data_IF_434350005353
#
_entry.id   IF_434350005353
#
_cell.length_a   1.000
_cell.length_b   1.000
_cell.length_c   1.000
_cell.angle_alpha   90.00
_cell.angle_beta   90.00
_cell.angle_gamma   90.00
#
_symmetry.space_group_name_H-M   'P 1'
#
loop_
_entity.id
_entity.type
_entity.pdbx_description
1 polymer ?
#
# COMPACT_ATOMS: atom_id res chain seq x y z
N UNK A 1 -14.31 51.62 11.91
CA UNK A 1 -13.98 51.80 10.52
C UNK A 1 -12.87 51.81 9.48
N UNK A 2 -11.96 52.51 9.39
CA UNK A 2 -10.83 52.48 8.32
C UNK A 2 -10.07 51.01 8.33
N UNK A 3 -10.26 49.87 8.59
CA UNK A 3 -9.41 48.61 8.69
C UNK A 3 -10.42 47.57 8.20
N UNK A 4 -12.15 48.08 8.19
CA UNK A 4 -12.46 46.74 7.36
C UNK A 4 -12.71 46.83 5.95
N UNK A 5 -12.65 47.96 5.17
CA UNK A 5 -12.28 47.71 3.95
C UNK A 5 -11.09 46.96 3.43
N UNK A 6 -9.68 47.14 3.82
CA UNK A 6 -8.50 46.60 3.71
C UNK A 6 -8.29 45.05 4.22
N UNK A 7 -9.19 44.93 5.46
CA UNK A 7 -9.66 43.47 6.18
C UNK A 7 -10.28 42.33 4.88
N UNK A 8 -11.63 43.07 4.56
CA UNK A 8 -11.95 42.53 3.27
C UNK A 8 -11.75 42.13 2.22
N UNK A 9 -10.82 43.35 1.39
CA UNK A 9 -10.17 43.04 0.23
C UNK A 9 -9.08 42.11 0.24
N UNK A 10 -8.28 41.90 1.62
CA UNK A 10 -6.74 40.80 1.92
C UNK A 10 -7.38 39.79 1.81
N UNK A 11 -9.10 39.70 2.47
CA UNK A 11 -9.13 38.67 3.03
C UNK A 11 -9.78 37.66 1.64
N UNK A 12 -10.54 38.32 0.71
CA UNK A 12 -10.89 38.16 -0.49
C UNK A 12 -10.12 37.52 -1.59
N UNK A 13 -9.30 38.69 -1.66
CA UNK A 13 -7.84 37.97 -2.46
C UNK A 13 -7.06 36.98 -1.98
N UNK A 14 -6.60 37.07 -0.87
CA UNK A 14 -6.05 35.58 -0.55
C UNK A 14 -6.91 34.41 -0.74
N UNK A 15 -8.28 34.83 -0.63
CA UNK A 15 -9.20 32.97 -0.54
C UNK A 15 -9.28 33.09 -2.12
N UNK A 16 -9.28 34.05 -3.00
CA UNK A 16 -9.18 33.76 -4.72
C UNK A 16 -8.14 33.33 -4.88
N UNK A 17 -6.66 33.81 -4.77
CA UNK A 17 -5.34 33.20 -4.66
C UNK A 17 -5.54 31.94 -4.03
N UNK A 18 -5.35 31.38 -3.19
CA UNK A 18 -5.63 30.01 -2.38
C UNK A 18 -6.24 28.82 -2.61
N UNK A 19 -7.46 29.62 -3.14
CA UNK A 19 -8.53 28.80 -2.89
C UNK A 19 -8.86 28.06 -4.70
N UNK A 20 -8.66 29.48 -5.43
CA UNK A 20 -9.10 29.48 -6.65
C UNK A 20 -7.81 29.02 -7.36
N UNK A 21 -7.07 30.50 -7.88
CA UNK A 21 -5.70 30.34 -8.60
C UNK A 21 -5.01 29.53 -8.54
N UNK A 22 -4.73 29.03 -7.30
CA UNK A 22 -3.59 28.49 -7.03
C UNK A 22 -4.13 27.03 -7.67
N UNK A 23 -5.39 26.21 -6.85
CA UNK A 23 -5.71 24.94 -6.99
C UNK A 23 -5.49 24.82 -8.29
N UNK A 24 -6.01 25.58 -9.28
CA UNK A 24 -6.34 25.45 -11.04
C UNK A 24 -5.25 25.67 -11.54
N UNK A 25 -4.31 26.41 -11.25
CA UNK A 25 -2.50 26.20 -11.73
C UNK A 25 -1.82 24.83 -11.65
N UNK A 26 -2.00 24.42 -10.09
CA UNK A 26 -1.37 22.65 -9.83
C UNK A 26 -2.18 21.72 -10.72
N UNK A 27 -3.56 21.87 -10.43
CA UNK A 27 -4.56 20.96 -11.39
C UNK A 27 -3.87 20.95 -12.72
N UNK A 28 -4.28 22.05 -13.78
CA UNK A 28 -3.61 22.31 -15.24
C UNK A 28 -2.44 21.87 -15.27
N UNK A 29 -1.15 22.05 -14.65
CA UNK A 29 -0.13 21.59 -14.90
C UNK A 29 0.17 20.18 -14.46
N UNK A 30 -0.01 19.63 -13.21
CA UNK A 30 -0.28 18.46 -12.79
C UNK A 30 -1.24 17.30 -14.31
N UNK A 31 -2.12 17.49 -14.63
CA UNK A 31 -3.11 17.07 -15.62
C UNK A 31 -1.94 17.26 -17.17
N UNK A 32 -1.28 18.51 -17.18
CA UNK A 32 -0.33 18.65 -18.66
C UNK A 32 0.96 17.61 -18.59
N UNK A 33 1.25 17.40 -17.39
CA UNK A 33 2.82 17.27 -17.02
C UNK A 33 2.61 15.47 -17.03
N UNK A 34 1.83 15.27 -15.73
CA UNK A 34 1.78 14.30 -15.01
C UNK A 34 0.05 13.53 -14.78
N UNK A 35 -0.40 13.20 -16.37
CA UNK A 35 -1.86 13.07 -16.01
C UNK A 35 -1.83 11.68 -15.54
N UNK A 36 -0.89 10.79 -15.79
CA UNK A 36 -1.24 8.97 -14.70
C UNK A 36 -1.23 9.80 -13.33
N UNK A 37 0.01 10.18 -12.84
CA UNK A 37 -0.18 10.63 -11.27
C UNK A 37 -1.32 11.55 -10.73
N UNK A 38 -1.54 12.37 -11.54
CA UNK A 38 -2.36 12.91 -11.18
C UNK A 38 -4.18 12.72 -11.40
N UNK A 39 -3.92 11.54 -11.80
CA UNK A 39 -5.72 10.95 -11.85
C UNK A 39 -5.70 9.26 -11.12
N UNK A 40 -4.61 9.21 -10.21
CA UNK A 40 -4.12 8.66 -9.10
C UNK A 40 -3.42 7.12 -9.90
N UNK A 41 -2.30 7.36 -10.41
CA UNK A 41 -2.03 5.99 -10.63
C UNK A 41 -2.30 4.65 -11.17
N UNK A 42 -3.43 4.93 -11.49
CA UNK A 42 -4.83 3.28 -12.03
C UNK A 42 -4.27 2.48 -12.72
N UNK A 43 -4.49 1.24 -12.11
CA UNK A 43 -4.06 -0.15 -12.97
C UNK A 43 -5.31 -0.39 -13.86
N UNK A 44 -5.28 -0.55 -15.06
CA UNK A 44 -6.41 -0.83 -15.60
C UNK A 44 -6.46 -2.25 -16.48
N UNK A 45 -6.68 -3.16 -16.82
CA UNK A 45 -6.52 -4.60 -16.95
C UNK A 45 -7.72 -5.14 -17.47
N UNK A 46 -7.85 -5.30 -18.94
CA UNK A 46 -9.07 -5.34 -19.99
C UNK A 46 -10.26 -4.57 -19.67
N UNK A 47 -10.08 -3.48 -19.62
CA UNK A 47 -10.90 -2.50 -19.75
C UNK A 47 -11.57 -2.13 -18.23
N UNK A 48 -11.03 -3.13 -17.20
CA UNK A 48 -11.29 -3.05 -15.72
C UNK A 48 -10.49 -2.42 -15.01
N UNK A 49 -10.79 -1.44 -14.37
CA UNK A 49 -9.97 -0.58 -12.94
C UNK A 49 -9.65 -1.71 -12.16
N UNK A 50 -8.90 -1.96 -11.76
CA UNK A 50 -8.13 -3.04 -10.59
C UNK A 50 -7.79 -2.85 -9.56
N UNK A 51 -6.95 -1.31 -9.39
CA UNK A 51 -6.52 -0.55 -8.36
C UNK A 51 -5.91 0.42 -8.94
N UNK A 52 -5.08 1.14 -7.71
CA UNK A 52 -4.20 1.84 -8.02
C UNK A 52 -2.48 1.43 -7.58
N UNK A 53 -1.34 1.79 -7.81
CA UNK A 53 0.05 1.39 -7.96
C UNK A 53 0.18 1.90 -5.98
N UNK A 54 -0.69 3.18 -5.90
CA UNK A 54 -0.17 3.61 -4.83
C UNK A 54 -0.92 3.07 -3.58
N UNK A 55 -1.84 2.12 -3.89
CA UNK A 55 -3.17 1.64 -2.87
C UNK A 55 -2.99 -0.08 -2.65
N UNK A 56 -2.76 -0.10 -1.36
CA UNK A 56 -2.83 -1.46 -1.22
C UNK A 56 -3.89 -2.57 -1.16
N UNK A 57 -4.36 -3.82 -1.40
CA UNK A 57 -5.47 -4.32 -1.31
C UNK A 57 -5.66 -5.34 -0.73
N UNK A 58 -7.07 -6.07 0.03
CA UNK A 58 -6.87 -7.01 0.70
C UNK A 58 -6.75 -8.00 0.25
N UNK A 59 -5.75 -9.00 -0.13
CA UNK A 59 -5.54 -10.09 -0.53
C UNK A 59 -5.35 -11.32 0.64
N UNK A 60 -6.48 -12.20 0.35
CA UNK A 60 -6.51 -13.31 1.37
C UNK A 60 -6.46 -14.21 1.00
N UNK A 61 -6.21 -15.12 -0.52
CA UNK A 61 -6.28 -16.14 -0.94
C UNK A 61 -4.86 -16.36 -1.08
N UNK A 62 -4.37 -17.75 -0.23
CA UNK A 62 -3.28 -18.15 0.04
C UNK A 62 -2.18 -18.43 -1.27
N UNK A 63 -3.02 -18.30 -2.80
CA UNK A 63 -2.12 -18.13 -3.97
C UNK A 63 -1.67 -16.45 -4.40
N UNK A 64 -1.48 -15.64 -2.94
CA UNK A 64 -1.40 -14.66 -3.43
C UNK A 64 0.05 -13.85 -2.42
N UNK A 65 0.83 -13.06 -2.89
CA UNK A 65 1.51 -12.56 -1.60
C UNK A 65 0.73 -11.56 -1.31
N UNK A 66 0.46 -11.65 0.36
CA UNK A 66 -0.13 -10.97 1.69
C UNK A 66 0.91 -9.62 1.66
N UNK A 67 -0.29 -8.37 2.19
CA UNK A 67 0.42 -7.30 1.86
C UNK A 67 0.77 -6.90 3.69
N UNK A 68 0.57 -6.53 4.32
CA UNK A 68 1.03 -5.81 5.69
C UNK A 68 -0.85 -5.70 6.59
N UNK A 69 -1.20 -6.63 7.43
CA UNK A 69 -2.37 -5.72 8.39
C UNK A 69 -3.27 -4.52 7.75
N UNK A 70 -4.08 -4.43 8.02
CA UNK A 70 -4.87 -3.17 7.68
C UNK A 70 -6.03 -3.24 9.00
N UNK A 71 -6.04 -1.92 8.93
CA UNK A 71 -6.52 -1.57 10.67
C UNK A 71 -8.06 -0.85 10.14
N UNK A 72 -8.25 -0.27 9.02
CA UNK A 72 -9.25 0.18 8.36
C UNK A 72 -10.40 -0.02 8.95
N UNK A 73 -11.63 0.36 9.20
CA UNK A 73 -13.46 0.03 8.92
C UNK A 73 -13.86 0.59 8.24
N UNK A 74 -15.28 -0.16 7.83
CA UNK A 74 -15.37 -1.31 7.81
C UNK A 74 -14.90 -2.93 7.74
N UNK A 75 -14.11 -2.34 6.53
CA UNK A 75 -13.35 -3.83 6.05
C UNK A 75 -11.91 -3.27 5.93
N UNK A 76 -10.99 -4.25 5.58
CA UNK A 76 -9.78 -4.28 5.75
C UNK A 76 -9.26 -3.38 4.16
N UNK A 77 -8.67 -2.79 3.98
CA UNK A 77 -7.83 -1.46 3.09
C UNK A 77 -9.15 -0.77 2.14
N UNK A 78 -9.75 -0.37 3.19
CA UNK A 78 -11.06 0.19 2.95
C UNK A 78 -10.56 2.19 2.62
N UNK A 79 -10.69 2.22 1.24
CA UNK A 79 -10.13 3.30 0.65
C UNK A 79 -10.86 4.48 1.00
N UNK A 80 -12.22 4.52 1.51
CA UNK A 80 -12.96 5.63 2.11
C UNK A 80 -12.52 5.92 3.68
N UNK A 81 -11.81 4.82 4.16
CA UNK A 81 -11.28 5.02 6.15
C UNK A 81 -9.79 4.71 5.41
N UNK A 82 -9.09 5.73 5.33
CA UNK A 82 -7.84 5.68 5.85
C UNK A 82 -7.06 6.12 7.78
N UNK A 83 -6.67 5.20 7.99
CA UNK A 83 -6.11 4.92 9.70
C UNK A 83 -5.65 3.55 9.88
N UNK A 84 -4.37 4.19 11.03
CA UNK A 84 -3.69 2.98 11.94
C UNK A 84 -4.92 2.06 12.75
N UNK A 85 -3.79 1.66 13.28
CA UNK A 85 -4.61 0.75 14.78
C UNK A 85 -4.65 1.61 15.96
N UNK A 86 -3.86 2.20 15.70
CA UNK A 86 -3.45 3.15 17.28
C UNK A 86 -3.58 2.46 18.42
N UNK A 87 -2.86 1.20 18.76
CA UNK A 87 -2.54 0.28 19.49
C UNK A 87 -1.52 0.96 20.50
N UNK A 88 -1.03 0.69 21.98
CA UNK A 88 -0.02 1.06 22.53
C UNK A 88 0.57 -0.31 22.73
N UNK A 89 1.80 -0.48 23.19
CA UNK A 89 2.59 -1.27 22.83
C UNK A 89 2.44 -2.30 24.45
N UNK A 90 1.70 -2.02 25.76
CA UNK A 90 0.75 -2.40 26.61
C UNK A 90 -0.60 -2.76 26.37
N UNK A 91 -0.97 -3.03 25.31
CA UNK A 91 -2.50 -2.82 24.92
C UNK A 91 -2.18 -4.33 24.88
N UNK A 92 -3.08 -5.29 25.61
CA UNK A 92 -3.58 -6.66 25.11
C UNK A 92 -4.35 -6.94 23.99
N UNK A 93 -5.14 -6.23 23.47
CA UNK A 93 -5.56 -6.37 22.20
C UNK A 93 -4.53 -6.20 21.03
N UNK A 94 -3.59 -5.71 20.91
CA UNK A 94 -2.62 -6.02 19.96
C UNK A 94 -1.27 -6.77 20.59
N UNK A 95 -1.23 -7.61 21.44
CA UNK A 95 -0.74 -8.94 21.55
C UNK A 95 -1.58 -9.74 21.05
N UNK A 96 -2.92 -10.07 21.08
CA UNK A 96 -4.23 -10.82 20.76
C UNK A 96 -4.06 -10.97 19.47
N UNK A 97 -4.30 -9.61 18.69
CA UNK A 97 -3.64 -9.72 17.33
C UNK A 97 -2.66 -10.32 16.56
N UNK A 98 -1.46 -9.91 16.85
CA UNK A 98 -0.28 -10.64 16.69
C UNK A 98 -0.35 -11.92 16.45
N UNK A 99 -0.60 -12.54 17.77
CA UNK A 99 -0.89 -14.08 17.84
C UNK A 99 -1.66 -14.83 16.90
N UNK A 100 -2.62 -14.09 17.02
CA UNK A 100 -4.00 -14.70 15.90
C UNK A 100 -3.80 -14.56 14.31
N UNK A 101 -2.09 -12.99 14.15
CA UNK A 101 -1.86 -13.09 12.79
C UNK A 101 -0.97 -14.01 12.38
N UNK A 102 -0.22 -14.39 13.15
CA UNK A 102 1.02 -15.68 13.57
C UNK A 102 0.60 -16.93 13.13
N UNK A 103 -0.42 -17.43 14.00
CA UNK A 103 -1.33 -18.74 13.61
C UNK A 103 -1.67 -18.61 12.43
N UNK A 104 -2.40 -17.63 11.92
CA UNK A 104 -3.36 -17.97 10.48
C UNK A 104 -2.16 -18.14 9.38
N UNK A 105 -0.76 -17.03 9.32
CA UNK A 105 0.47 -17.18 9.39
C UNK A 105 0.64 -19.00 8.84
N UNK A 106 0.97 -19.18 10.23
CA UNK A 106 1.55 -20.83 10.15
C UNK A 106 0.52 -21.49 9.68
N UNK A 107 -0.47 -21.15 9.67
CA UNK A 107 -1.92 -22.41 9.29
C UNK A 107 -1.75 -22.23 7.66
N UNK A 108 -1.98 -21.33 7.01
CA UNK A 108 -1.67 -20.86 5.38
C UNK A 108 -0.16 -21.88 5.02
N UNK A 109 0.83 -21.87 5.93
CA UNK A 109 2.05 -22.23 5.15
C UNK A 109 2.92 -23.20 6.46
N UNK A 110 2.15 -24.38 6.55
CA UNK A 110 2.46 -25.09 7.81
C UNK A 110 3.57 -25.70 7.74
N UNK A 111 4.56 -25.93 6.72
CA UNK A 111 6.25 -26.24 6.03
C UNK A 111 7.04 -25.55 6.72
N UNK A 112 6.73 -23.98 6.75
CA UNK A 112 7.43 -22.61 7.00
C UNK A 112 7.46 -22.47 8.59
N UNK A 113 8.83 -23.21 9.02
CA UNK A 113 9.35 -23.29 9.88
C UNK A 113 10.14 -21.80 10.64
N UNK A 114 10.42 -20.68 9.36
CA UNK A 114 11.44 -19.38 9.48
C UNK A 114 10.44 -18.65 10.40
N UNK A 115 11.00 -18.20 11.11
CA UNK A 115 10.59 -16.55 11.97
C UNK A 115 9.92 -15.83 11.47
N UNK A 116 8.39 -15.46 11.75
CA UNK A 116 7.32 -14.81 11.19
C UNK A 116 7.96 -13.34 10.91
N UNK A 117 7.78 -12.94 9.38
CA UNK A 117 8.49 -11.26 9.48
C UNK A 117 7.50 -10.25 10.06
N UNK A 118 7.50 -9.30 10.95
CA UNK A 118 7.20 -8.04 11.90
C UNK A 118 6.16 -7.19 10.73
N UNK A 119 6.44 -7.25 9.36
CA UNK A 119 5.41 -6.47 8.59
C UNK A 119 4.40 -7.09 8.46
N UNK A 120 4.20 -8.42 7.95
CA UNK A 120 2.97 -9.55 7.81
C UNK A 120 2.14 -9.34 9.27
N UNK A 121 2.85 -9.28 10.71
CA UNK A 121 1.67 -9.35 11.58
C UNK A 121 1.30 -8.11 12.46
N UNK A 122 1.79 -6.51 12.15
CA UNK A 122 2.01 -5.29 12.37
C UNK A 122 1.04 -4.29 11.61
N UNK A 123 0.57 -3.90 11.67
CA UNK A 123 -0.51 -3.29 10.60
C UNK A 123 -0.39 -1.94 10.40
N UNK A 124 -0.23 -1.33 9.26
CA UNK A 124 0.13 -0.13 8.78
C UNK A 124 -0.27 0.92 9.16
N UNK A 125 0.53 1.84 8.98
CA UNK A 125 -0.04 3.63 9.50
C UNK A 125 -1.06 4.19 9.01
N UNK A 126 -1.39 4.20 7.54
CA UNK A 126 -2.14 4.52 6.57
C UNK A 126 -3.05 3.39 6.94
N UNK A 127 -3.43 1.98 6.81
CA UNK A 127 -3.99 0.90 6.68
C UNK A 127 -4.21 0.79 4.85
N UNK A 128 -3.40 1.46 4.45
CA UNK A 128 -3.75 0.90 2.82
C UNK A 128 -2.32 1.42 2.14
N UNK A 129 -1.72 0.65 3.08
CA UNK A 129 0.15 0.55 2.59
C UNK A 129 -0.40 -0.44 1.48
N UNK A 130 0.48 -0.58 0.20
CA UNK A 130 1.08 -1.34 -1.03
C UNK A 130 2.45 -1.76 -1.02
N UNK A 131 3.14 -1.23 0.02
CA UNK A 131 4.67 -2.31 0.05
C UNK A 131 4.47 -2.99 0.96
N UNK A 132 5.39 -4.19 0.95
CA UNK A 132 6.12 -4.93 1.80
C UNK A 132 7.92 -4.93 1.36
N UNK A 133 8.66 -5.11 2.71
CA UNK A 133 10.16 -5.70 2.59
C UNK A 133 10.15 -6.73 1.43
N UNK A 134 11.41 -6.92 0.49
CA UNK A 134 11.33 -7.93 -0.20
C UNK A 134 11.73 -9.11 0.65
N UNK A 135 12.49 -9.28 1.94
CA UNK A 135 12.39 -10.06 2.68
C UNK A 135 11.09 -10.52 3.22
N UNK A 136 9.99 -10.30 3.45
CA UNK A 136 8.58 -10.67 3.59
C UNK A 136 8.40 -10.82 2.67
N UNK A 137 8.71 -10.27 1.54
CA UNK A 137 7.47 -11.16 0.61
C UNK A 137 8.48 -12.50 0.24
N UNK A 138 10.07 -12.44 0.19
CA UNK A 138 10.39 -13.78 -0.17
C UNK A 138 10.08 -14.78 1.24
N UNK A 139 9.69 -14.82 2.37
CA UNK A 139 9.11 -15.64 3.37
C UNK A 139 8.16 -15.98 2.78
N UNK A 140 6.74 -15.56 1.88
CA UNK A 140 5.90 -15.87 1.05
C UNK A 140 6.40 -16.70 0.06
N UNK A 141 7.20 -16.71 -0.93
CA UNK A 141 7.06 -17.62 -1.97
C UNK A 141 7.37 -18.89 -2.15
N UNK A 142 7.54 -19.65 -1.39
CA UNK A 142 7.62 -21.23 -1.29
C UNK A 142 5.75 -21.59 -1.21
N UNK A 143 5.39 -21.22 -0.03
CA UNK A 143 3.90 -21.00 -0.50
C UNK A 143 3.12 -20.63 -1.87
N UNK A 144 3.14 -19.54 -2.13
CA UNK A 144 2.94 -18.68 -3.11
C UNK A 144 2.95 -20.17 -4.63
N UNK A 145 4.44 -20.69 -4.43
CA UNK A 145 4.92 -21.40 -5.76
C UNK A 145 4.07 -22.31 -5.67
N UNK A 146 4.06 -22.82 -4.42
CA UNK A 146 3.34 -24.87 -4.26
C UNK A 146 2.06 -24.32 -4.64
N UNK A 147 0.97 -23.22 -4.64
CA UNK A 147 -0.58 -22.82 -4.79
C UNK A 147 -0.73 -22.16 -6.21
N UNK A 148 0.33 -22.04 -6.62
CA UNK A 148 -0.08 -21.15 -8.02
C UNK A 148 0.72 -22.66 -8.69
N UNK A 149 1.59 -23.88 -8.82
CA UNK A 149 2.18 -24.53 -9.44
C UNK A 149 3.03 -24.12 -10.35
N UNK A 150 3.97 -22.73 -9.66
CA UNK A 150 5.11 -22.67 -10.79
C UNK A 150 6.26 -22.69 -9.79
N UNK A 151 7.89 -22.43 -9.94
CA UNK A 151 8.52 -22.80 -9.50
C UNK A 151 9.03 -21.75 -8.30
N UNK A 152 9.29 -22.14 -7.13
CA UNK A 152 10.07 -20.86 -6.08
C UNK A 152 11.30 -19.89 -6.88
N UNK A 153 12.19 -20.49 -7.69
CA UNK A 153 12.61 -19.91 -8.25
C UNK A 153 12.34 -18.48 -9.49
N UNK A 154 11.17 -19.12 -9.67
CA UNK A 154 10.21 -17.71 -10.82
C UNK A 154 9.42 -17.01 -9.88
N UNK A 155 9.12 -17.23 -8.56
CA UNK A 155 8.62 -16.55 -7.80
C UNK A 155 9.32 -15.42 -7.16
N UNK A 156 10.66 -15.88 -6.98
CA UNK A 156 12.09 -15.30 -6.04
C UNK A 156 12.39 -14.03 -7.35
N UNK A 157 12.08 -14.68 -8.68
CA UNK A 157 12.83 -13.87 -9.51
C UNK A 157 11.70 -12.68 -9.65
N UNK A 158 10.57 -12.94 -9.54
CA UNK A 158 9.61 -12.04 -10.00
C UNK A 158 9.64 -10.93 -8.91
N UNK A 159 9.68 -11.04 -7.61
CA UNK A 159 9.72 -10.58 -6.15
C UNK A 159 10.98 -9.64 -6.55
N UNK A 160 12.35 -10.54 -7.42
CA UNK A 160 13.26 -8.97 -7.30
C UNK A 160 12.97 -8.27 -8.65
N UNK A 161 12.89 -8.63 -9.43
CA UNK A 161 11.90 -7.72 -10.24
C UNK A 161 10.78 -6.63 -10.20
N UNK A 162 10.21 -6.86 -8.92
CA UNK A 162 9.22 -6.05 -8.64
C UNK A 162 9.89 -5.32 -7.25
N UNK A 163 10.99 -5.36 -6.86
CA UNK A 163 11.56 -4.40 -5.96
C UNK A 163 12.32 -3.15 -6.31
N UNK A 164 11.68 -2.22 -5.56
CA UNK A 164 12.06 -0.75 -5.55
C UNK A 164 13.24 -0.66 -4.62
N UNK A 165 14.55 0.13 -5.05
CA UNK A 165 15.17 0.74 -4.13
C UNK A 165 14.67 1.88 -3.26
N UNK A 166 15.53 1.92 -2.56
CA UNK A 166 15.71 3.00 -1.21
C UNK A 166 15.77 4.31 -2.50
N UNK A 167 14.38 5.24 -1.97
CA UNK A 167 14.63 6.49 -3.26
C UNK A 167 16.15 7.61 -3.21
N UNK A 168 16.47 7.74 -4.43
CA UNK A 168 18.03 8.15 -4.62
C UNK A 168 18.86 7.52 -3.94
N UNK A 169 18.53 5.87 -3.88
CA UNK A 169 19.84 5.03 -2.82
C UNK A 169 19.78 5.49 -1.64
N UNK A 170 19.29 6.67 -0.52
CA UNK A 170 18.96 7.14 0.23
C UNK A 170 18.02 7.03 1.44
N UNK A 171 17.15 7.35 0.58
CA UNK A 171 15.57 7.37 1.19
C UNK A 171 14.90 6.39 1.96
N UNK A 172 14.67 5.63 2.86
CA UNK A 172 13.46 4.58 3.14
C UNK A 172 14.27 3.45 2.82
N UNK A 173 13.59 2.38 2.42
CA UNK A 173 14.23 1.31 2.70
C UNK A 173 13.58 0.38 1.19
N UNK A 174 13.89 -0.76 0.97
CA UNK A 174 13.93 -1.36 -0.49
C UNK A 174 12.56 -2.17 -0.02
N UNK A 175 11.76 -2.14 -0.96
CA UNK A 175 10.34 -1.99 -0.97
C UNK A 175 9.54 -3.05 -1.81
N UNK A 176 8.75 -3.77 -2.25
CA UNK A 176 7.86 -4.50 -3.19
C UNK A 176 6.43 -4.57 -3.49
N UNK A 177 5.95 -3.37 -4.47
CA UNK A 177 4.50 -3.79 -4.59
C UNK A 177 3.81 -4.89 -4.51
N UNK A 178 2.82 -5.17 -3.50
CA UNK A 178 2.17 -5.97 -3.43
C UNK A 178 1.06 -6.17 -4.60
N UNK A 179 0.42 -5.52 -4.90
CA UNK A 179 -0.23 -5.79 -6.22
C UNK A 179 0.13 -5.57 -7.61
N UNK A 180 1.38 -4.87 -7.85
CA UNK A 180 2.13 -4.84 -8.83
C UNK A 180 2.44 -6.62 -9.15
N UNK A 181 3.36 -7.02 -8.11
CA UNK A 181 3.18 -8.28 -7.60
C UNK A 181 2.77 -9.29 -7.88
N UNK A 182 1.56 -9.27 -7.52
CA UNK A 182 0.44 -10.59 -7.93
C UNK A 182 -0.15 -10.50 -9.08
N UNK A 183 0.15 -9.05 -9.68
CA UNK A 183 -0.16 -8.79 -11.13
C UNK A 183 0.26 -9.99 -12.13
N UNK A 184 1.47 -9.48 -11.83
CA UNK A 184 2.74 -10.05 -12.54
C UNK A 184 2.76 -11.79 -12.15
N UNK A 185 2.57 -12.22 -11.00
CA UNK A 185 2.55 -13.38 -11.18
C UNK A 185 1.30 -14.38 -11.43
N UNK A 186 -0.12 -13.50 -11.88
CA UNK A 186 -1.34 -13.77 -12.18
C UNK A 186 -0.88 -14.11 -13.91
N UNK A 187 0.12 -13.37 -14.62
CA UNK A 187 0.45 -13.16 -15.82
C UNK A 187 1.33 -14.40 -16.25
N UNK A 188 2.33 -14.78 -15.16
CA UNK A 188 2.90 -15.71 -15.24
C UNK A 188 2.70 -17.41 -14.48
N UNK A 189 0.96 -17.57 -15.48
CA UNK A 189 0.61 -19.08 -15.27
C UNK A 189 1.18 -20.32 -16.20
#
# INVERSE_FOLDING_TARGET
MKLIRPALVLFTALTLVTGVAYPLAVTGIGQALFPQQANGSLIVRDGKLIGSRLIGQSFTDPRYVWGRPSATGPMPYNGGASGGSNLGPGNPALKQAVEARIAALRAADPGNARPVPVELVTASGSGLDPHLSPAAAQWQAERVARLRGISTARVRALIAAHTEGPQWGLFGEARVNVLALNLALDAAR
#
